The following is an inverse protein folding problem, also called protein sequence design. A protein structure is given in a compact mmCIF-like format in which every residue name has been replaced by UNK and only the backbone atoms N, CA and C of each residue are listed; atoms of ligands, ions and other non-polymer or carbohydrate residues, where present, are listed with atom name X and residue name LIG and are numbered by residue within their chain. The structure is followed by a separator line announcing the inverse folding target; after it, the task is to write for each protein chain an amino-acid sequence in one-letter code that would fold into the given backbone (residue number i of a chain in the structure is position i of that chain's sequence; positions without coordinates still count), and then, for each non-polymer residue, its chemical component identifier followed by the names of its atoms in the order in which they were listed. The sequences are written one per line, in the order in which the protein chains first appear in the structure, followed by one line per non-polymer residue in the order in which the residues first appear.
data_IF_225246465958
#
_entry.id   IF_225246465958
#
_cell.length_a   1.000
_cell.length_b   1.000
_cell.length_c   1.000
_cell.angle_alpha   90.00
_cell.angle_beta   90.00
_cell.angle_gamma   90.00
#
_symmetry.space_group_name_H-M   'P 1'
#
loop_
_entity.id
_entity.type
_entity.pdbx_description
1 polymer ?
#
# COMPACT_ATOMS: atom_id res chain seq x y z
N UNK A 1 10.08 58.70 -3.36
CA UNK A 1 10.55 57.58 -2.86
C UNK A 1 9.24 57.05 -1.60
N UNK A 2 8.20 55.94 -2.14
CA UNK A 2 6.68 56.23 -1.71
C UNK A 2 6.47 54.62 -1.69
N UNK A 3 6.39 53.73 -0.46
CA UNK A 3 6.49 52.38 -0.79
C UNK A 3 4.97 51.44 -0.70
N UNK A 4 4.50 51.45 -1.70
CA UNK A 4 3.08 51.06 -1.38
C UNK A 4 2.92 49.60 -1.52
N UNK A 5 3.00 49.16 -0.32
CA UNK A 5 2.47 47.18 0.14
C UNK A 5 1.24 47.80 0.06
N UNK A 6 -0.04 46.83 -1.21
CA UNK A 6 -0.71 46.57 -1.27
C UNK A 6 -1.15 45.00 -0.45
N UNK A 7 -2.14 45.39 0.93
CA UNK A 7 -3.17 44.04 1.23
C UNK A 7 -3.52 43.64 0.42
N UNK A 8 -3.13 42.02 0.07
CA UNK A 8 -3.83 40.83 -0.12
C UNK A 8 -4.97 40.92 1.15
N UNK A 9 -6.44 40.80 0.75
CA UNK A 9 -6.99 40.13 1.52
C UNK A 9 -7.74 38.90 1.04
N UNK A 10 -8.01 38.09 1.78
CA UNK A 10 -8.70 36.76 1.06
C UNK A 10 -9.46 36.71 1.46
N UNK A 11 -10.89 37.10 0.33
CA UNK A 11 -12.66 37.32 0.99
C UNK A 11 -12.98 35.60 1.07
N UNK A 12 -13.25 35.30 2.03
CA UNK A 12 -13.95 34.35 2.73
C UNK A 12 -15.57 34.34 3.40
N UNK A 13 -16.38 34.55 2.82
CA UNK A 13 -18.09 34.33 3.61
C UNK A 13 -19.05 34.24 2.68
N UNK A 14 -19.94 33.35 2.71
CA UNK A 14 -21.08 32.99 2.92
C UNK A 14 -21.13 31.51 3.60
N UNK A 15 -21.19 30.37 4.19
CA UNK A 15 -22.47 30.45 5.09
C UNK A 15 -23.36 29.61 4.50
N UNK A 16 -23.37 27.87 5.19
CA UNK A 16 -24.69 27.11 5.58
C UNK A 16 -24.56 26.10 6.92
N UNK A 17 -25.79 26.76 7.89
CA UNK A 17 -25.24 25.94 9.29
C UNK A 17 -26.10 25.04 9.54
N UNK A 18 -25.50 23.82 9.76
CA UNK A 18 -25.38 22.44 9.96
C UNK A 18 -24.54 22.32 10.96
N UNK A 19 -24.90 22.09 12.27
CA UNK A 19 -23.23 21.55 13.41
C UNK A 19 -22.99 19.66 12.82
N UNK A 20 -22.25 19.74 11.53
CA UNK A 20 -21.03 18.39 11.54
C UNK A 20 -19.39 18.93 11.38
N UNK A 21 -18.41 17.16 11.79
CA UNK A 21 -17.74 17.53 12.14
C UNK A 21 -16.52 17.76 11.63
N UNK A 22 -16.33 18.93 10.15
CA UNK A 22 -15.23 19.39 9.75
C UNK A 22 -15.19 20.63 9.65
N UNK A 23 -15.71 21.16 10.73
CA UNK A 23 -15.63 22.50 10.98
C UNK A 23 -13.99 23.07 11.99
N UNK A 24 -13.50 23.59 11.11
CA UNK A 24 -12.37 24.15 11.55
C UNK A 24 -12.35 25.37 12.05
N UNK A 25 -12.86 25.36 13.83
CA UNK A 25 -13.15 26.45 14.43
C UNK A 25 -11.93 26.44 15.13
N UNK A 26 -12.42 27.70 15.81
CA UNK A 26 -10.75 27.94 16.94
C UNK A 26 -10.56 26.73 18.11
N UNK A 27 -11.24 25.86 18.45
CA UNK A 27 -11.29 24.53 18.56
C UNK A 27 -10.18 23.19 18.03
N UNK A 28 -9.40 23.95 16.33
CA UNK A 28 -9.24 23.05 15.97
C UNK A 28 -7.80 23.52 16.27
N UNK A 29 -7.23 25.09 15.97
CA UNK A 29 -5.95 24.84 16.92
C UNK A 29 -6.26 24.60 18.04
N UNK A 30 -6.73 25.07 19.23
CA UNK A 30 -6.50 24.62 20.77
C UNK A 30 -6.07 22.93 20.79
N UNK A 31 -6.74 22.26 19.73
CA UNK A 31 -6.67 20.60 19.67
C UNK A 31 -5.39 20.72 18.59
N UNK A 32 -4.34 21.38 18.13
CA UNK A 32 -3.60 21.35 17.47
C UNK A 32 -2.05 21.98 19.18
N UNK A 33 -2.70 22.77 19.27
CA UNK A 33 -1.60 23.10 20.71
C UNK A 33 -1.72 21.50 21.88
N UNK A 34 -2.89 21.12 21.93
CA UNK A 34 -3.02 19.69 22.89
C UNK A 34 -2.32 18.47 22.16
N UNK A 35 -2.45 18.96 20.57
CA UNK A 35 -1.65 17.21 19.91
C UNK A 35 -0.03 17.18 20.34
N UNK A 36 -0.02 18.29 20.03
CA UNK A 36 1.44 18.89 20.24
C UNK A 36 2.17 18.44 21.51
N UNK A 37 1.37 18.65 22.34
CA UNK A 37 1.93 18.53 23.82
C UNK A 37 1.40 16.95 24.48
N UNK A 38 0.51 16.17 23.43
CA UNK A 38 0.43 14.90 23.74
C UNK A 38 1.71 13.99 23.29
N UNK A 39 2.26 14.78 21.70
CA UNK A 39 3.44 13.91 21.06
C UNK A 39 4.35 14.34 21.73
N UNK A 40 4.70 15.35 22.06
CA UNK A 40 5.82 15.70 23.15
C UNK A 40 5.97 14.61 24.34
N UNK A 41 5.17 14.68 25.10
CA UNK A 41 4.94 13.42 25.98
C UNK A 41 4.85 12.18 25.74
N UNK A 42 4.48 11.79 24.66
CA UNK A 42 4.71 10.13 24.03
C UNK A 42 5.88 9.64 24.09
N UNK A 43 7.11 10.79 23.61
CA UNK A 43 8.41 10.52 23.38
C UNK A 43 8.86 9.58 24.33
N UNK A 44 8.88 9.42 25.82
CA UNK A 44 9.21 8.65 26.56
C UNK A 44 8.19 7.39 26.82
N UNK A 45 8.26 6.35 26.20
CA UNK A 45 8.00 5.02 26.04
C UNK A 45 8.83 3.61 26.69
N UNK A 46 8.81 3.34 27.77
CA UNK A 46 9.68 2.77 28.72
C UNK A 46 9.67 1.21 28.62
N UNK A 47 10.62 0.90 27.47
CA UNK A 47 10.75 -0.91 27.27
C UNK A 47 12.49 -0.71 27.34
N UNK A 48 12.72 -1.23 28.46
CA UNK A 48 14.07 -1.11 28.88
C UNK A 48 15.31 -2.24 27.55
N UNK A 49 14.99 -2.86 27.10
CA UNK A 49 15.99 -3.65 26.21
C UNK A 49 16.06 -3.04 24.74
N UNK A 50 15.01 -2.80 24.33
CA UNK A 50 15.32 -1.61 23.08
C UNK A 50 15.35 -0.40 22.86
N UNK A 51 16.06 0.47 24.72
CA UNK A 51 15.92 1.85 24.65
C UNK A 51 17.62 1.93 24.02
N UNK A 52 18.75 0.76 23.84
CA UNK A 52 19.96 1.20 23.61
C UNK A 52 20.48 1.54 22.39
N UNK A 53 19.54 0.18 21.57
CA UNK A 53 19.75 0.07 20.24
C UNK A 53 18.75 1.23 19.22
N UNK A 54 17.64 1.68 19.70
CA UNK A 54 16.28 2.65 19.68
C UNK A 54 17.84 3.91 19.47
N UNK A 55 17.89 4.30 20.69
CA UNK A 55 19.08 5.10 20.81
C UNK A 55 20.36 5.22 19.47
N UNK A 56 20.80 4.00 19.24
CA UNK A 56 21.19 3.88 17.87
C UNK A 56 20.92 4.21 16.78
N UNK A 57 19.80 3.48 16.34
CA UNK A 57 19.17 3.66 15.55
C UNK A 57 18.67 5.06 14.74
N UNK A 58 18.24 5.72 16.39
CA UNK A 58 17.73 7.22 15.95
C UNK A 58 18.93 8.24 15.99
N UNK A 59 20.21 8.16 16.14
CA UNK A 59 21.73 8.60 16.03
C UNK A 59 21.98 8.33 14.13
N UNK A 60 21.79 7.92 13.84
CA UNK A 60 21.76 6.69 12.36
C UNK A 60 20.54 7.33 11.48
N UNK A 61 19.36 7.13 11.77
CA UNK A 61 18.25 7.45 11.25
C UNK A 61 16.96 8.13 12.06
N UNK A 62 17.22 9.74 11.84
CA UNK A 62 16.43 10.30 12.90
C UNK A 62 14.80 10.35 12.32
N UNK A 63 14.04 9.95 13.94
CA UNK A 63 12.66 10.07 13.26
C UNK A 63 12.23 11.25 12.75
N UNK A 64 11.46 11.62 11.89
CA UNK A 64 10.86 12.23 10.84
C UNK A 64 11.65 12.87 9.74
N UNK A 65 12.49 12.03 9.85
CA UNK A 65 13.97 12.54 9.23
C UNK A 65 13.67 12.04 7.40
N UNK A 66 13.89 12.33 6.28
CA UNK A 66 14.34 11.83 4.72
C UNK A 66 14.59 10.20 4.72
N UNK A 67 15.35 9.58 5.33
CA UNK A 67 15.32 7.83 5.54
C UNK A 67 14.15 7.57 6.11
N UNK A 68 14.17 8.04 7.34
CA UNK A 68 12.88 7.70 8.04
C UNK A 68 11.62 7.90 7.90
N UNK A 69 11.53 8.30 6.73
CA UNK A 69 9.78 8.89 5.88
C UNK A 69 10.37 7.72 5.33
N UNK A 70 11.05 7.80 4.42
CA UNK A 70 11.10 6.79 3.50
C UNK A 70 11.27 5.44 3.19
N UNK A 71 11.66 5.03 4.50
CA UNK A 71 11.34 3.55 4.99
C UNK A 71 9.81 3.21 5.73
N UNK A 72 9.28 4.36 5.92
CA UNK A 72 7.93 4.22 6.43
C UNK A 72 7.16 3.87 5.54
N UNK A 73 7.33 5.03 4.05
CA UNK A 73 7.03 4.74 2.59
C UNK A 73 6.86 3.34 2.30
N UNK A 74 8.40 2.81 2.33
CA UNK A 74 8.52 1.32 1.41
C UNK A 74 8.21 0.44 2.75
N UNK A 75 7.79 0.90 3.92
CA UNK A 75 6.96 -0.61 4.67
C UNK A 75 5.90 -0.80 4.56
N UNK A 76 4.93 0.13 4.14
CA UNK A 76 3.58 0.29 3.45
C UNK A 76 3.09 -0.22 2.66
N UNK A 77 4.13 -0.10 1.38
CA UNK A 77 4.52 -0.04 0.24
C UNK A 77 4.33 -1.70 -0.21
N UNK A 78 5.55 -2.13 0.27
CA UNK A 78 5.89 -3.38 0.61
C UNK A 78 5.19 -4.50 1.10
N UNK A 79 4.40 -4.40 0.54
CA UNK A 79 2.96 -5.73 1.44
C UNK A 79 2.73 -6.79 0.27
N UNK A 80 0.80 -7.42 0.56
CA UNK A 80 1.17 -8.48 -0.44
C UNK A 80 1.03 -8.67 -1.81
N UNK A 81 1.50 -7.14 -2.65
CA UNK A 81 1.05 -6.98 -3.75
C UNK A 81 2.41 -7.84 -4.37
N UNK A 82 3.34 -7.61 -4.00
CA UNK A 82 5.00 -8.37 -4.31
C UNK A 82 4.63 -9.65 -4.81
N UNK A 83 3.57 -10.34 -4.12
CA UNK A 83 3.53 -11.98 -4.34
C UNK A 83 2.74 -12.55 -5.21
N UNK A 84 2.19 -11.32 -5.98
CA UNK A 84 1.13 -11.56 -7.52
C UNK A 84 2.08 -10.77 -8.34
N UNK A 85 2.97 -10.13 -7.84
CA UNK A 85 4.02 -9.93 -9.34
C UNK A 85 4.34 -10.77 -10.58
N UNK A 86 4.91 -11.81 -9.73
CA UNK A 86 5.55 -12.89 -11.17
C UNK A 86 4.54 -13.25 -11.85
N UNK A 87 3.48 -14.13 -11.15
CA UNK A 87 2.37 -14.20 -11.77
C UNK A 87 1.50 -13.55 -12.68
N UNK A 88 1.76 -12.26 -12.62
CA UNK A 88 1.35 -11.00 -13.14
C UNK A 88 2.06 -10.29 -14.77
N UNK A 89 3.18 -11.12 -13.99
CA UNK A 89 4.32 -10.87 -15.79
C UNK A 89 4.28 -12.22 -16.18
N UNK A 90 3.60 -12.92 -16.19
CA UNK A 90 3.15 -14.75 -16.63
C UNK A 90 2.01 -14.20 -17.33
N UNK A 91 1.28 -13.67 -16.97
CA UNK A 91 0.39 -12.72 -17.97
C UNK A 91 0.56 -12.05 -19.01
N UNK A 92 1.29 -10.69 -18.75
CA UNK A 92 2.01 -9.68 -19.35
C UNK A 92 2.80 -10.06 -20.31
N UNK A 93 3.22 -10.35 -19.78
CA UNK A 93 4.77 -10.89 -20.85
C UNK A 93 5.77 -10.36 -19.59
N UNK A 94 6.96 -10.45 -19.50
CA UNK A 94 8.24 -10.16 -18.42
C UNK A 94 8.24 -8.48 -18.87
N UNK A 95 8.79 -8.31 -20.34
CA UNK A 95 9.45 -6.67 -20.28
C UNK A 95 8.22 -5.52 -20.43
N UNK A 96 6.63 -6.12 -20.77
CA UNK A 96 5.99 -5.74 -20.60
C UNK A 96 5.56 -5.56 -18.64
N UNK A 97 5.68 -6.28 -17.82
CA UNK A 97 5.37 -6.53 -16.69
C UNK A 97 6.79 -5.15 -15.99
N UNK A 98 8.18 -5.32 -16.07
CA UNK A 98 9.01 -4.61 -16.03
C UNK A 98 8.57 -2.94 -16.05
N UNK A 99 8.46 -2.97 -17.37
CA UNK A 99 7.98 -1.34 -17.95
C UNK A 99 6.88 -0.98 -16.97
N UNK A 100 5.75 -1.65 -16.82
CA UNK A 100 4.66 -1.03 -15.93
C UNK A 100 5.69 -0.64 -14.38
N UNK A 101 5.99 -1.51 -13.79
CA UNK A 101 6.70 -1.14 -12.73
C UNK A 101 7.71 0.13 -12.85
N UNK A 102 8.24 0.24 -14.21
CA UNK A 102 8.78 2.05 -14.26
C UNK A 102 8.14 2.94 -14.52
N UNK A 103 6.75 3.07 -14.93
CA UNK A 103 5.60 3.78 -15.61
C UNK A 103 5.01 4.46 -13.70
N UNK A 104 4.32 3.28 -13.38
CA UNK A 104 3.96 3.11 -12.47
C UNK A 104 4.57 3.93 -11.03
N UNK A 105 6.06 3.37 -11.09
CA UNK A 105 6.58 4.25 -10.10
C UNK A 105 6.96 5.58 -10.35
N UNK A 106 7.17 6.07 -11.82
CA UNK A 106 7.28 7.03 -11.84
C UNK A 106 5.95 8.02 -11.60
N UNK A 107 4.77 7.71 -11.96
CA UNK A 107 3.59 8.11 -11.78
C UNK A 107 3.02 8.21 -10.27
N UNK A 108 3.59 7.29 -9.37
CA UNK A 108 3.48 7.71 -8.06
C UNK A 108 4.18 8.14 -7.13
N UNK A 109 5.23 8.59 -7.84
CA UNK A 109 6.04 9.61 -7.25
C UNK A 109 5.60 10.90 -7.76
N UNK A 110 5.19 11.39 -9.15
CA UNK A 110 4.33 12.65 -9.42
C UNK A 110 3.37 12.42 -8.61
N UNK A 111 2.65 11.76 -8.48
CA UNK A 111 1.64 11.45 -7.48
C UNK A 111 1.52 11.88 -5.55
N UNK A 112 2.85 11.72 -5.29
CA UNK A 112 2.85 11.91 -3.32
C UNK A 112 3.68 13.50 -4.19
N UNK A 113 3.91 14.37 -4.94
CA UNK A 113 4.36 15.80 -4.88
C UNK A 113 2.97 16.35 -4.89
N UNK A 114 2.04 15.95 -6.00
CA UNK A 114 0.61 16.16 -5.86
C UNK A 114 0.34 16.50 -4.59
N UNK A 115 0.01 15.30 -3.48
CA UNK A 115 -0.48 15.13 -2.18
C UNK A 115 0.36 16.51 -1.24
N UNK A 116 1.61 15.90 -1.37
CA UNK A 116 2.30 17.22 -0.64
C UNK A 116 1.96 18.44 -0.89
N UNK A 117 2.31 18.93 -2.29
CA UNK A 117 1.77 20.56 -2.80
C UNK A 117 0.64 20.44 -1.92
N UNK A 118 -0.68 19.87 -2.28
CA UNK A 118 -2.19 20.10 -1.56
C UNK A 118 -2.31 20.38 -0.36
N UNK A 119 -1.24 19.51 0.37
CA UNK A 119 -1.54 19.17 1.74
C UNK A 119 -0.70 20.62 2.52
N UNK A 120 0.33 20.75 1.76
CA UNK A 120 0.85 22.72 1.77
C UNK A 120 0.41 23.87 1.74
N UNK A 121 -0.69 23.45 0.88
CA UNK A 121 -1.89 24.64 0.46
C UNK A 121 -3.14 24.86 1.17
N UNK A 122 -3.46 23.70 1.58
CA UNK A 122 -4.59 23.74 1.98
C UNK A 122 -4.16 23.79 3.94
N UNK A 123 -3.34 23.39 4.32
CA UNK A 123 -2.60 23.40 5.82
C UNK A 123 -3.67 22.40 6.38
N UNK A 124 -4.92 21.55 5.65
CA UNK A 124 -5.41 20.33 6.45
C UNK A 124 -4.30 18.92 6.40
N UNK A 125 -4.50 18.37 7.94
CA UNK A 125 -3.78 17.20 8.31
C UNK A 125 -4.43 16.08 7.72
N UNK A 126 -5.15 15.55 7.07
CA UNK A 126 -5.75 14.53 6.59
C UNK A 126 -5.93 14.74 5.07
N UNK A 127 -6.01 13.46 4.43
CA UNK A 127 -6.12 13.60 2.83
C UNK A 127 -7.55 13.38 3.06
N UNK A 128 -8.25 13.69 3.58
CA UNK A 128 -10.01 13.73 3.66
C UNK A 128 -10.38 15.08 3.56
N UNK A 129 -9.48 15.28 4.98
CA UNK A 129 -9.36 17.30 4.72
C UNK A 129 -9.08 17.90 3.82
N UNK A 130 -7.61 17.60 3.12
CA UNK A 130 -7.56 18.48 1.95
C UNK A 130 -8.48 18.31 0.60
N UNK A 131 -9.30 17.01 0.80
CA UNK A 131 -10.33 16.64 -0.21
C UNK A 131 -11.48 17.74 -0.21
N UNK A 132 -11.71 17.94 1.33
CA UNK A 132 -12.86 18.50 1.74
C UNK A 132 -12.63 20.22 1.17
N UNK A 133 -11.51 20.43 1.89
CA UNK A 133 -10.98 21.94 1.44
C UNK A 133 -11.11 22.08 -0.32
N UNK A 134 -10.45 21.18 -0.99
CA UNK A 134 -10.23 21.88 -2.09
C UNK A 134 -11.31 21.24 -3.50
N UNK A 135 -11.92 20.31 -3.09
CA UNK A 135 -12.91 19.41 -3.46
C UNK A 135 -14.38 19.08 -3.18
N UNK A 136 -14.51 19.88 -1.92
CA UNK A 136 -15.72 19.70 -1.66
C UNK A 136 -16.10 17.95 -0.35
N UNK A 137 -17.71 18.57 -0.19
CA UNK A 137 -17.84 17.84 0.88
C UNK A 137 -18.05 16.03 0.21
N UNK A 138 -18.35 15.91 -0.95
CA UNK A 138 -18.72 14.50 -1.56
C UNK A 138 -17.40 14.16 -2.61
N UNK A 139 -16.35 14.55 -2.47
CA UNK A 139 -15.16 13.88 -3.11
C UNK A 139 -14.44 13.78 -1.69
N UNK A 140 -14.88 14.11 -0.58
CA UNK A 140 -14.17 14.17 0.78
C UNK A 140 -14.81 12.59 0.83
N UNK A 141 -15.64 12.24 1.33
CA UNK A 141 -16.86 11.12 1.59
C UNK A 141 -16.27 9.87 0.46
N UNK A 142 -15.95 10.44 -1.11
CA UNK A 142 -15.34 9.65 -1.76
C UNK A 142 -14.16 8.61 -1.82
N UNK A 143 -13.13 10.02 -1.17
CA UNK A 143 -11.41 9.45 -1.14
C UNK A 143 -11.45 8.67 0.28
N UNK A 144 -12.73 8.82 1.72
CA UNK A 144 -12.31 8.13 2.50
C UNK A 144 -12.93 6.59 2.24
N UNK A 145 -14.33 6.55 1.52
CA UNK A 145 -14.83 5.38 0.96
C UNK A 145 -13.33 4.18 -0.16
N UNK A 146 -13.00 5.09 -0.74
CA UNK A 146 -12.19 4.42 -1.40
C UNK A 146 -10.32 3.77 -0.18
N UNK A 147 -10.62 4.86 0.71
CA UNK A 147 -9.55 4.34 1.49
C UNK A 147 -9.90 3.18 2.37
N UNK A 148 -11.16 3.49 2.74
CA UNK A 148 -11.58 1.98 3.94
C UNK A 148 -11.74 1.00 2.73
N UNK A 149 -12.10 0.70 1.50
CA UNK A 149 -12.01 0.00 0.21
C UNK A 149 -10.26 -0.81 0.72
N UNK A 150 -9.55 0.16 0.50
CA UNK A 150 -7.86 0.00 -0.22
C UNK A 150 -7.69 -1.29 1.57
N UNK A 151 -7.66 -0.63 2.62
CA UNK A 151 -7.31 -1.11 4.03
C UNK A 151 -8.17 -2.49 3.85
N UNK A 152 -9.50 -2.21 3.50
CA UNK A 152 -9.98 -4.09 3.44
C UNK A 152 -9.65 -4.50 2.73
N UNK A 153 -9.37 -4.16 1.72
CA UNK A 153 -8.80 -5.26 0.35
C UNK A 153 -7.05 -5.98 1.20
N UNK A 154 -6.47 -4.82 1.48
CA UNK A 154 -5.40 -5.28 1.92
C UNK A 154 -5.24 -6.39 2.86
N UNK A 155 -6.46 -6.35 3.96
CA UNK A 155 -6.19 -7.26 4.91
C UNK A 155 -6.79 -8.67 4.11
N UNK A 156 -7.37 -8.18 3.72
CA UNK A 156 -7.90 -9.59 2.58
C UNK A 156 -7.24 -10.40 1.80
N UNK A 157 -5.99 -9.58 1.33
CA UNK A 157 -4.62 -10.07 0.68
C UNK A 157 -3.83 -10.39 1.39
N UNK A 158 -3.51 -10.25 2.98
CA UNK A 158 -2.88 -10.45 4.21
C UNK A 158 -3.51 -11.81 4.52
N UNK A 159 -4.69 -12.11 4.43
CA UNK A 159 -4.86 -13.39 5.01
C UNK A 159 -4.74 -14.30 4.33
N UNK A 160 -5.16 -14.14 2.91
CA UNK A 160 -4.88 -15.05 1.78
C UNK A 160 -3.33 -15.57 1.80
N UNK A 161 -2.48 -14.60 1.91
CA UNK A 161 -0.99 -14.92 1.46
C UNK A 161 -0.46 -15.46 2.86
N UNK A 162 -1.13 -15.64 4.12
CA UNK A 162 -0.88 -16.39 5.55
C UNK A 162 -1.32 -17.54 5.34
N UNK A 163 -2.44 -17.45 4.44
CA UNK A 163 -2.75 -19.04 3.88
C UNK A 163 -1.35 -19.91 3.14
N UNK A 164 -1.02 -19.40 2.09
CA UNK A 164 -0.71 -19.78 0.88
C UNK A 164 1.11 -20.16 1.97
N UNK A 165 1.39 -18.80 2.79
CA UNK A 165 2.77 -19.88 3.29
C UNK A 165 2.17 -21.42 4.58
N UNK A 166 1.24 -21.00 4.57
CA UNK A 166 0.66 -22.55 5.64
C UNK A 166 0.64 -23.22 5.05
N UNK A 167 -0.18 -23.38 3.34
CA UNK A 167 -0.14 -24.11 1.99
C UNK A 167 0.75 -24.92 1.80
N UNK A 168 2.18 -23.57 1.48
CA UNK A 168 3.49 -24.29 1.19
C UNK A 168 3.80 -24.74 2.48
N UNK A 169 4.51 -24.64 3.84
CA UNK A 169 4.67 -25.39 4.94
C UNK A 169 4.18 -26.92 5.03
N UNK A 170 2.99 -27.08 4.44
CA UNK A 170 2.40 -28.15 5.28
C UNK A 170 2.64 -29.01 4.19
N UNK A 171 2.60 -28.69 2.67
CA UNK A 171 3.03 -29.79 1.87
C UNK A 171 3.92 -30.61 1.70
N UNK A 172 5.05 -29.78 2.48
CA UNK A 172 6.25 -30.91 2.61
C UNK A 172 6.68 -31.98 3.63
N UNK A 173 5.33 -31.44 4.50
CA UNK A 173 5.49 -32.07 6.34
C UNK A 173 5.09 -33.83 5.95
N UNK A 174 4.96 -34.52 6.95
CA UNK A 174 4.16 -35.56 6.98
C UNK A 174 3.14 -35.46 7.99
N UNK A 175 2.67 -33.91 8.14
CA UNK A 175 1.51 -34.00 8.42
C UNK A 175 0.31 -34.53 8.38
N UNK A 176 -1.00 -34.84 8.93
CA UNK A 176 -2.17 -35.54 8.74
C UNK A 176 -2.82 -35.03 7.42
N UNK A 177 -3.58 -35.49 6.64
CA UNK A 177 -4.50 -34.83 5.68
C UNK A 177 -4.79 -34.06 5.77
N UNK A 178 -5.77 -34.20 7.24
CA UNK A 178 -6.41 -32.61 7.12
C UNK A 178 -5.61 -31.54 7.24
N UNK A 179 -5.12 -31.34 7.72
CA UNK A 179 -3.98 -30.12 8.24
C UNK A 179 -3.56 -29.91 6.42
N UNK A 180 -3.31 -30.38 5.48
CA UNK A 180 -3.03 -30.57 4.32
C UNK A 180 -3.74 -30.07 3.25
N UNK A 181 -5.15 -30.09 3.98
CA UNK A 181 -6.20 -30.00 2.80
C UNK A 181 -6.68 -28.01 3.26
N UNK A 182 -7.86 -27.83 2.40
CA UNK A 182 -7.87 -26.36 2.38
C UNK A 182 -8.88 -26.21 3.91
N UNK A 183 -9.36 -27.17 4.46
CA UNK A 183 -10.21 -27.25 5.71
C UNK A 183 -9.34 -26.86 6.79
N UNK A 184 -8.06 -27.50 7.06
CA UNK A 184 -7.18 -27.68 8.10
C UNK A 184 -6.11 -26.34 7.95
N UNK A 185 -6.07 -25.64 6.42
CA UNK A 185 -5.06 -24.84 6.40
C UNK A 185 -6.18 -23.60 6.48
N UNK A 186 -7.39 -23.28 6.46
CA UNK A 186 -8.12 -22.33 7.06
C UNK A 186 -8.25 -21.79 8.14
N UNK A 187 -8.53 -23.54 9.14
CA UNK A 187 -8.66 -23.64 10.05
C UNK A 187 -6.84 -22.71 11.03
N UNK A 188 -6.28 -23.18 10.36
CA UNK A 188 -4.60 -22.63 10.90
C UNK A 188 -4.34 -20.95 10.69
N UNK A 189 -5.01 -20.74 9.15
CA UNK A 189 -4.80 -19.41 8.63
C UNK A 189 -5.91 -18.34 10.34
N UNK A 190 -7.29 -19.44 10.69
CA UNK A 190 -7.83 -18.50 11.38
C UNK A 190 -7.72 -18.38 12.38
N UNK A 191 -6.68 -19.23 12.88
CA UNK A 191 -6.51 -19.63 14.71
C UNK A 191 -5.14 -18.48 14.50
N UNK A 192 -4.22 -18.39 13.59
CA UNK A 192 -3.06 -17.44 13.66
C UNK A 192 -3.72 -15.76 13.90
N UNK A 193 -4.77 -15.91 12.82
CA UNK A 193 -5.54 -14.27 13.19
C UNK A 193 -5.88 -14.09 13.96
N UNK A 194 -6.87 -14.99 14.59
CA UNK A 194 -7.41 -14.77 15.95
C UNK A 194 -6.42 -14.75 17.18
N UNK A 195 -5.35 -15.59 17.03
CA UNK A 195 -4.37 -14.94 18.03
C UNK A 195 -2.71 -14.14 17.88
N UNK A 196 -2.29 -13.75 16.48
CA UNK A 196 -1.72 -12.83 16.35
C UNK A 196 -2.05 -11.61 15.68
N UNK A 197 -2.92 -11.52 14.09
CA UNK A 197 -3.78 -10.17 13.59
C UNK A 197 -4.79 -9.39 14.68
N UNK A 198 -5.86 -10.22 15.16
CA UNK A 198 -6.78 -9.56 15.29
C UNK A 198 -6.37 -8.87 16.72
N UNK A 199 -5.51 -9.53 17.77
CA UNK A 199 -5.19 -8.43 19.21
C UNK A 199 -4.54 -6.95 18.84
N UNK A 200 -3.79 -7.54 17.62
CA UNK A 200 -2.82 -5.79 17.05
C UNK A 200 -3.94 -5.15 16.63
N UNK A 201 -4.88 -5.14 16.01
CA UNK A 201 -6.00 -4.08 15.57
C UNK A 201 -6.96 -3.08 16.98
N UNK A 202 -6.97 -4.43 17.50
CA UNK A 202 -8.16 -4.29 18.59
C UNK A 202 -7.73 -2.67 19.23
N UNK A 203 -6.06 -2.25 19.64
CA UNK A 203 -5.38 -1.12 20.30
C UNK A 203 -6.25 0.37 19.77
N UNK A 204 -6.65 1.76 20.26
CA UNK A 204 -6.71 2.70 19.88
C UNK A 204 -5.87 2.97 18.73
N UNK A 205 -4.00 2.88 19.49
CA UNK A 205 -3.53 4.05 18.64
C UNK A 205 -2.01 2.96 19.45
N UNK A 206 -1.39 2.53 18.17
CA UNK A 206 -0.50 1.55 18.46
C UNK A 206 1.27 2.51 17.25
N UNK A 207 1.71 3.09 17.99
CA UNK A 207 2.75 3.81 17.10
C UNK A 207 3.98 3.25 16.92
N UNK A 208 4.10 2.20 17.95
CA UNK A 208 5.25 0.80 17.77
C UNK A 208 5.28 0.18 16.77
N UNK A 209 3.65 -0.23 16.33
CA UNK A 209 3.46 -0.96 14.69
C UNK A 209 4.63 -0.48 13.33
N UNK A 210 4.37 0.91 13.52
CA UNK A 210 5.26 1.59 12.39
C UNK A 210 7.04 1.18 12.31
N UNK A 211 7.55 1.35 13.54
CA UNK A 211 8.88 0.66 13.44
C UNK A 211 8.70 -0.49 13.76
N UNK A 212 8.49 -1.73 14.07
CA UNK A 212 8.02 -3.38 13.89
C UNK A 212 7.78 -3.56 12.01
N UNK A 213 6.72 -2.82 11.53
CA UNK A 213 6.98 -3.01 10.23
C UNK A 213 8.18 -2.49 9.28
N UNK A 214 8.22 -1.45 9.23
CA UNK A 214 9.54 -0.64 8.94
C UNK A 214 10.75 -1.71 9.04
N UNK A 215 10.84 -1.73 10.43
CA UNK A 215 11.76 -3.61 10.46
C UNK A 215 11.38 -4.71 9.38
N UNK A 216 10.68 -5.25 9.63
CA UNK A 216 10.03 -6.15 8.62
C UNK A 216 10.11 -6.02 7.32
N UNK A 217 10.71 -4.58 6.85
CA UNK A 217 10.97 -4.81 5.50
C UNK A 217 12.45 -5.66 5.35
N UNK A 218 13.67 -5.62 6.44
CA UNK A 218 14.44 -6.55 6.53
C UNK A 218 14.28 -7.58 5.84
N UNK A 219 12.73 -8.73 6.13
CA UNK A 219 12.67 -9.73 6.10
C UNK A 219 12.16 -10.08 4.28
N UNK A 220 11.44 -8.96 4.26
CA UNK A 220 10.96 -9.13 2.48
C UNK A 220 12.41 -8.62 1.91
N UNK A 221 13.50 -7.86 2.16
CA UNK A 221 14.85 -8.11 1.16
C UNK A 221 15.34 -9.06 1.37
N UNK A 222 15.44 -9.92 2.53
CA UNK A 222 16.10 -11.10 2.59
C UNK A 222 15.25 -12.21 1.94
N UNK A 223 14.13 -12.26 1.86
CA UNK A 223 12.94 -13.40 1.06
C UNK A 223 13.12 -12.94 -0.30
N UNK A 224 13.51 -11.70 -1.05
CA UNK A 224 13.85 -11.47 -2.21
C UNK A 224 15.17 -12.00 -2.79
N UNK A 225 16.22 -11.84 -1.96
CA UNK A 225 17.21 -12.56 -1.97
C UNK A 225 17.16 -13.95 -2.07
N UNK A 226 16.67 -14.74 -1.59
CA UNK A 226 16.56 -15.66 -1.25
C UNK A 226 15.82 -16.24 -3.06
N UNK A 227 14.59 -15.46 -3.33
CA UNK A 227 14.02 -15.64 -4.70
C UNK A 227 15.30 -15.58 -5.97
N UNK A 228 16.12 -14.91 -5.40
CA UNK A 228 17.21 -14.55 -6.32
C UNK A 228 18.71 -15.81 -6.47
N UNK A 229 18.51 -16.17 -5.35
CA UNK A 229 19.59 -17.00 -5.25
C UNK A 229 19.44 -18.49 -5.65
N UNK A 230 17.36 -18.70 -5.54
CA UNK A 230 16.92 -19.57 -5.83
C UNK A 230 16.67 -20.09 -7.20
N UNK A 231 16.34 -18.97 -8.03
CA UNK A 231 15.85 -18.80 -9.26
C UNK A 231 17.47 -19.40 -10.53
N UNK A 232 18.68 -18.48 -9.27
CA UNK A 232 19.63 -18.96 -10.17
C UNK A 232 20.28 -20.12 -10.58
N UNK A 233 20.05 -21.19 -9.38
CA UNK A 233 20.65 -22.57 -8.76
C UNK A 233 19.63 -23.47 -9.17
N UNK A 234 18.02 -23.61 -9.90
CA UNK A 234 16.93 -24.03 -10.47
C UNK A 234 16.32 -23.61 -11.56
N UNK A 235 15.68 -22.94 -11.66
CA UNK A 235 14.65 -22.93 -13.07
C UNK A 235 15.86 -21.80 -14.10
N UNK A 236 15.82 -20.79 -13.67
CA UNK A 236 16.75 -19.88 -14.30
C UNK A 236 17.47 -20.70 -15.42
N UNK A 237 18.68 -21.61 -15.52
CA UNK A 237 19.31 -21.92 -16.55
C UNK A 237 18.49 -22.98 -17.34
N UNK A 238 17.41 -23.17 -16.84
CA UNK A 238 16.37 -24.12 -17.76
C UNK A 238 15.53 -23.21 -18.64
N UNK A 239 14.74 -21.97 -18.16
CA UNK A 239 14.09 -21.63 -18.36
C UNK A 239 14.46 -20.32 -19.77
N UNK A 240 15.45 -19.85 -19.46
CA UNK A 240 16.03 -19.14 -20.40
C UNK A 240 16.64 -19.55 -21.64
N UNK A 241 16.56 -20.67 -21.62
CA UNK A 241 16.71 -21.92 -23.04
C UNK A 241 15.61 -21.84 -23.86
N UNK A 242 14.35 -20.79 -23.39
CA UNK A 242 12.97 -21.26 -23.75
C UNK A 242 12.17 -19.96 -23.58
N UNK A 243 12.84 -18.54 -24.38
CA UNK A 243 12.49 -17.70 -24.56
C UNK A 243 11.29 -17.33 -25.78
N UNK A 244 10.07 -17.44 -25.54
CA UNK A 244 9.84 -16.29 -27.25
C UNK A 244 9.16 -14.87 -26.82
N UNK A 245 9.79 -14.27 -27.63
CA UNK A 245 9.13 -12.43 -28.06
C UNK A 245 7.74 -12.24 -28.05
N UNK A 246 7.04 -13.24 -28.97
CA UNK A 246 5.42 -13.12 -28.74
C UNK A 246 4.90 -14.08 -28.26
N UNK A 247 3.21 -14.13 -28.58
CA UNK A 247 2.42 -15.29 -28.06
C UNK A 247 2.75 -16.61 -28.65
N UNK A 248 3.21 -16.86 -28.06
CA UNK A 248 3.88 -18.62 -28.15
C UNK A 248 2.81 -19.68 -27.07
N UNK A 249 2.31 -20.26 -27.34
CA UNK A 249 0.95 -21.82 -26.31
C UNK A 249 2.58 -22.58 -26.11
N UNK A 250 3.77 -22.45 -26.45
CA UNK A 250 4.96 -23.84 -25.76
C UNK A 250 6.21 -22.98 -24.95
N UNK A 251 6.18 -21.97 -24.99
CA UNK A 251 7.47 -21.28 -24.61
C UNK A 251 7.34 -20.74 -23.01
N UNK A 252 8.12 -21.24 -22.17
CA UNK A 252 8.49 -21.30 -20.53
C UNK A 252 8.18 -19.95 -20.33
N UNK A 253 9.33 -19.13 -21.12
CA UNK A 253 9.13 -17.34 -20.73
C UNK A 253 8.49 -16.63 -21.92
N UNK A 254 7.47 -16.02 -21.41
CA UNK A 254 6.70 -14.73 -22.66
C UNK A 254 7.46 -13.21 -22.49
N UNK A 255 8.01 -12.85 -23.31
CA UNK A 255 8.57 -11.20 -23.04
C UNK A 255 7.57 -10.50 -23.20
N UNK A 256 6.57 -10.22 -24.36
CA UNK A 256 5.60 -9.73 -24.77
C UNK A 256 3.95 -10.67 -24.95
N UNK A 257 3.33 -10.14 -24.54
CA UNK A 257 2.13 -10.45 -24.68
C UNK A 257 1.11 -9.38 -25.45
N UNK A 258 0.11 -10.12 -26.38
CA UNK A 258 -0.48 -9.31 -26.77
C UNK A 258 -2.26 -8.84 -26.73
N UNK A 259 -3.56 -8.23 -26.36
CA UNK A 259 -4.48 -7.89 -26.47
C UNK A 259 -4.80 -7.94 -24.70
N UNK A 260 -6.43 -8.35 -24.34
CA UNK A 260 -6.42 -8.37 -23.25
C UNK A 260 -5.44 -8.86 -22.06
N UNK A 261 -4.71 -9.96 -22.31
CA UNK A 261 -3.68 -10.65 -21.40
C UNK A 261 -2.37 -9.79 -20.95
N UNK A 262 -2.05 -8.47 -21.67
CA UNK A 262 -1.24 -7.31 -21.81
C UNK A 262 -1.38 -7.05 -20.84
N UNK A 263 -2.91 -6.96 -20.37
CA UNK A 263 -3.28 -5.77 -19.59
C UNK A 263 -3.70 -6.37 -18.37
N UNK A 264 -4.61 -7.82 -18.24
CA UNK A 264 -5.32 -8.72 -17.28
C UNK A 264 -4.69 -8.37 -15.46
N UNK A 265 -3.54 -8.34 -15.79
CA UNK A 265 -2.75 -7.86 -13.95
C UNK A 265 -2.80 -6.18 -14.00
N UNK A 266 -2.77 -5.47 -14.53
CA UNK A 266 -2.74 -4.10 -14.29
C UNK A 266 -2.93 -3.06 -13.20
N UNK A 267 -3.68 -4.16 -12.70
CA UNK A 267 -4.26 -3.29 -11.45
C UNK A 267 -3.91 -4.24 -10.10
N UNK A 268 -2.86 -4.94 -10.37
CA UNK A 268 -1.88 -6.07 -9.55
C UNK A 268 -0.85 -5.19 -9.53
N UNK A 269 0.17 -4.69 -10.42
CA UNK A 269 0.65 -3.72 -10.96
C UNK A 269 0.58 -2.45 -9.92
N UNK A 270 -0.44 -1.80 -10.10
CA UNK A 270 -0.78 -0.60 -9.60
C UNK A 270 -1.13 -0.55 -8.07
N UNK A 271 -1.46 -1.76 -7.21
CA UNK A 271 -1.83 -2.30 -6.10
C UNK A 271 -0.24 -2.43 -5.09
N UNK A 272 0.50 -3.09 -5.87
CA UNK A 272 1.82 -3.05 -5.85
C UNK A 272 2.03 -1.66 -4.81
N UNK A 273 1.97 -0.45 -5.93
CA UNK A 273 2.53 0.84 -5.78
C UNK A 273 1.60 1.68 -4.85
N UNK A 274 0.59 1.26 -4.34
CA UNK A 274 -0.39 2.28 -3.48
C UNK A 274 0.25 2.19 -2.23
N UNK A 275 0.42 3.78 -1.88
CA UNK A 275 0.89 4.15 -0.77
C UNK A 275 0.41 5.60 -0.20
N UNK A 276 -0.76 6.02 -1.06
CA UNK A 276 -0.84 7.42 -1.06
C UNK A 276 -2.07 7.61 0.13
N UNK A 277 -2.71 6.39 0.81
CA UNK A 277 -3.20 6.30 2.23
C UNK A 277 -2.27 6.86 3.40
N UNK A 278 -1.15 6.09 3.47
CA UNK A 278 -0.08 6.51 4.20
C UNK A 278 0.13 8.02 4.27
N UNK A 279 0.25 8.43 3.19
CA UNK A 279 1.38 9.57 2.87
C UNK A 279 1.24 10.42 3.66
N UNK A 280 0.23 11.16 3.82
CA UNK A 280 -0.46 12.37 4.39
C UNK A 280 0.21 12.35 5.93
N UNK A 281 -0.24 11.12 6.40
CA UNK A 281 0.36 10.45 7.87
C UNK A 281 1.75 11.05 8.21
N UNK A 282 2.75 10.14 6.82
CA UNK A 282 4.07 10.15 6.98
C UNK A 282 4.14 11.49 7.06
N UNK A 283 4.01 12.52 6.04
CA UNK A 283 4.21 14.05 5.77
C UNK A 283 4.28 14.89 6.66
N UNK A 284 2.95 14.50 7.59
CA UNK A 284 2.55 15.24 8.55
C UNK A 284 3.64 14.88 10.39
N UNK A 285 3.75 13.90 10.22
CA UNK A 285 5.11 13.03 10.82
C UNK A 285 6.46 13.67 10.68
N UNK A 286 6.99 14.23 9.45
CA UNK A 286 8.20 14.81 9.34
C UNK A 286 8.56 15.94 10.34
N UNK A 287 10.20 16.02 10.57
CA UNK A 287 10.44 17.35 11.53
C UNK A 287 10.86 18.67 10.97
N UNK A 288 11.00 18.41 9.84
CA UNK A 288 11.15 19.61 8.48
C UNK A 288 10.07 19.39 7.57
N UNK A 289 8.54 19.43 7.80
CA UNK A 289 7.81 19.23 6.81
C UNK A 289 7.81 20.13 5.10
N UNK A 290 8.73 19.68 4.25
CA UNK A 290 9.28 20.41 3.15
C UNK A 290 8.55 19.62 2.15
N UNK A 291 7.45 20.04 0.80
CA UNK A 291 7.24 19.24 0.01
C UNK A 291 8.56 18.02 -0.85
N UNK A 292 9.90 19.13 -1.20
CA UNK A 292 10.95 18.36 -1.60
C UNK A 292 11.27 17.51 -1.05
N UNK A 293 11.58 17.70 0.49
CA UNK A 293 12.16 16.87 1.47
C UNK A 293 11.20 15.57 1.53
N UNK A 294 9.89 15.84 1.40
CA UNK A 294 8.79 14.07 1.04
C UNK A 294 8.85 13.96 -0.24
N UNK A 295 9.05 14.19 -1.22
CA UNK A 295 9.21 13.81 -2.40
C UNK A 295 10.20 13.18 -2.69
N UNK A 296 11.79 13.69 -2.40
CA UNK A 296 12.87 12.75 -2.10
C UNK A 296 12.73 11.59 -1.36
N UNK A 297 12.15 11.47 -0.56
CA UNK A 297 11.63 10.47 0.81
C UNK A 297 11.18 9.71 -0.35
N UNK A 298 10.14 9.93 -0.77
CA UNK A 298 8.46 8.98 -1.79
C UNK A 298 9.85 8.63 -2.77
N UNK A 299 10.78 8.85 -3.70
CA UNK A 299 11.56 8.61 -4.75
C UNK A 299 12.30 7.56 -4.00
N UNK A 300 13.42 8.02 -3.07
CA UNK A 300 13.96 6.38 -2.37
C UNK A 300 12.93 5.85 -1.19
N UNK A 301 11.95 5.51 -1.59
CA UNK A 301 11.22 4.65 -1.18
C UNK A 301 11.00 3.62 -2.35
N UNK A 302 10.49 4.64 -3.03
CA UNK A 302 9.92 3.50 -4.55
C UNK A 302 10.65 3.34 -5.44
N UNK A 303 11.92 3.77 -5.60
CA UNK A 303 13.03 3.04 -6.31
C UNK A 303 13.50 1.93 -5.53
N UNK A 304 13.50 2.28 -3.98
CA UNK A 304 13.69 0.50 -3.15
C UNK A 304 12.91 -0.18 -3.36
N UNK A 305 11.61 0.01 -3.63
CA UNK A 305 10.32 -1.08 -4.00
C UNK A 305 10.83 -1.47 -5.04
N UNK A 306 10.59 -0.53 -6.26
CA UNK A 306 10.90 -0.84 -7.72
C UNK A 306 11.95 -1.98 -7.80
N UNK A 307 13.08 -1.70 -7.14
CA UNK A 307 14.18 -2.61 -7.43
C UNK A 307 13.84 -3.88 -6.71
N UNK A 308 13.50 -3.90 -5.58
CA UNK A 308 12.79 -5.35 -5.07
C UNK A 308 11.68 -6.41 -6.42
N UNK A 309 10.64 -5.68 -6.58
CA UNK A 309 10.15 -5.70 -7.40
C UNK A 309 10.55 -6.51 -8.52
N UNK A 310 11.56 -5.45 -9.44
CA UNK A 310 11.86 -6.56 -10.12
C UNK A 310 12.68 -7.45 -10.37
N UNK A 311 13.35 -7.42 -9.43
CA UNK A 311 13.92 -8.92 -9.01
C UNK A 311 13.21 -9.79 -8.67
N UNK A 312 12.11 -9.74 -7.56
CA UNK A 312 11.05 -10.42 -7.71
C UNK A 312 10.37 -11.13 -8.79
N UNK A 313 9.97 -9.96 -9.63
CA UNK A 313 9.32 -10.08 -11.12
C UNK A 313 10.19 -10.89 -12.50
N UNK A 314 11.54 -10.57 -11.93
CA UNK A 314 12.32 -11.40 -13.10
C UNK A 314 13.17 -12.48 -12.43
N UNK A 315 13.22 -12.83 -11.49
CA UNK A 315 13.90 -14.18 -11.09
C UNK A 315 12.54 -14.88 -10.58
N UNK A 316 11.34 -14.46 -9.85
CA UNK A 316 10.44 -14.95 -9.60
C UNK A 316 9.65 -15.62 -10.79
N UNK A 317 9.54 -15.16 -12.40
CA UNK A 317 9.24 -15.72 -13.11
C UNK A 317 10.08 -16.51 -14.06
N UNK A 318 11.10 -16.26 -14.04
CA UNK A 318 12.57 -17.10 -14.45
C UNK A 318 13.14 -18.15 -13.81
N UNK A 319 12.61 -18.88 -12.85
CA UNK A 319 12.50 -19.75 -11.88
C UNK A 319 11.65 -20.66 -12.44
N UNK A 320 10.32 -20.26 -12.13
CA UNK A 320 8.78 -21.15 -12.34
C UNK A 320 8.54 -21.15 -13.94
N UNK A 321 8.76 -19.69 -14.80
CA UNK A 321 7.99 -20.14 -16.05
C UNK A 321 6.70 -19.94 -15.65
N UNK A 322 6.33 -20.80 -16.93
CA UNK A 322 4.49 -20.52 -17.09
C UNK A 322 3.59 -21.38 -15.93
N UNK A 323 4.17 -21.94 -15.03
CA UNK A 323 3.68 -22.27 -13.58
C UNK A 323 3.01 -21.81 -12.28
N UNK A 324 4.24 -20.55 -12.56
CA UNK A 324 3.43 -19.22 -11.92
C UNK A 324 2.35 -18.91 -11.90
N UNK A 325 1.38 -19.20 -11.33
CA UNK A 325 0.01 -19.09 -10.92
C UNK A 325 -0.49 -18.75 -9.44
N UNK A 326 -0.99 -17.41 -9.59
CA UNK A 326 -1.53 -17.00 -8.28
C UNK A 326 -0.52 -16.20 -7.65
N UNK A 327 -0.19 -16.37 -6.49
CA UNK A 327 1.34 -16.20 -5.04
C UNK A 327 2.19 -16.94 -5.61
N UNK A 328 3.93 -16.17 -5.76
CA UNK A 328 4.70 -16.71 -5.69
C UNK A 328 5.23 -17.66 -4.48
N UNK A 329 4.52 -17.35 -3.30
CA UNK A 329 4.43 -18.04 -2.80
C UNK A 329 4.57 -19.82 -2.19
N UNK A 330 3.24 -20.08 -2.87
CA UNK A 330 2.82 -21.15 -3.42
C UNK A 330 4.04 -22.41 -3.87
N UNK A 331 5.33 -21.43 -4.71
CA UNK A 331 5.94 -22.03 -6.09
C UNK A 331 7.43 -22.83 -4.98
N UNK A 332 7.86 -22.08 -3.64
CA UNK A 332 8.58 -22.67 -3.19
C UNK A 332 8.07 -23.84 -2.02
N UNK A 333 9.49 -24.51 -1.45
CA UNK A 333 9.22 -25.86 -0.74
C UNK A 333 9.97 -25.24 0.67
N UNK A 334 9.33 -24.85 1.54
CA UNK A 334 10.04 -24.18 2.40
C UNK A 334 10.79 -25.46 3.03
N UNK A 335 9.90 -26.61 3.59
CA UNK A 335 10.56 -27.84 4.41
C UNK A 335 11.82 -28.69 3.77
N UNK A 336 12.24 -28.78 2.60
CA UNK A 336 13.45 -29.23 1.96
C UNK A 336 14.90 -28.02 2.05
N UNK A 337 14.19 -26.56 1.91
CA UNK A 337 14.61 -25.31 1.59
C UNK A 337 14.98 -24.70 2.75
N UNK A 338 15.72 -24.28 3.96
CA UNK A 338 15.73 -23.92 4.94
C UNK A 338 16.00 -22.44 5.19
N UNK A 339 16.67 -22.02 3.61
CA UNK A 339 16.48 -20.46 3.70
C UNK A 339 15.42 -20.36 3.36
N UNK A 340 14.70 -20.68 2.29
CA UNK A 340 13.18 -20.43 2.31
C UNK A 340 12.33 -20.25 3.35
N UNK A 341 12.45 -21.11 4.32
CA UNK A 341 11.44 -21.73 5.62
C UNK A 341 11.91 -20.11 6.40
N UNK A 342 13.05 -19.73 6.65
CA UNK A 342 13.92 -18.36 7.41
C UNK A 342 12.76 -16.88 6.89
N UNK A 343 13.11 -16.99 4.94
CA UNK A 343 11.94 -15.91 4.29
C UNK A 343 10.43 -16.43 4.87
N UNK A 344 10.12 -17.55 4.51
CA UNK A 344 8.52 -17.36 4.50
C UNK A 344 8.33 -16.32 6.48
N UNK A 345 9.13 -17.01 7.21
CA UNK A 345 8.73 -16.69 8.71
C UNK A 345 8.75 -15.18 8.97
N UNK A 346 10.06 -14.55 8.29
CA UNK A 346 10.14 -13.42 7.77
C UNK A 346 8.82 -12.52 7.06
N UNK A 347 8.24 -12.76 6.45
CA UNK A 347 7.47 -12.85 5.29
C UNK A 347 6.19 -12.28 6.05
N UNK A 348 6.26 -13.80 6.98
CA UNK A 348 4.70 -13.68 7.92
C UNK A 348 4.53 -12.74 9.06
N UNK A 349 6.10 -12.78 9.64
CA UNK A 349 5.91 -11.16 10.83
C UNK A 349 5.84 -10.29 9.90
N UNK A 350 6.02 -10.08 8.76
CA UNK A 350 5.86 -8.39 7.91
C UNK A 350 4.49 -8.67 7.69
N UNK A 351 3.92 -9.73 7.58
CA UNK A 351 2.38 -9.54 6.75
C UNK A 351 1.48 -9.39 8.12
N UNK A 352 1.51 -10.12 9.32
CA UNK A 352 1.08 -9.30 10.52
C UNK A 352 1.31 -8.29 11.11
N UNK A 353 2.43 -7.18 10.61
CA UNK A 353 2.57 -6.03 11.22
C UNK A 353 1.62 -5.18 10.45
N UNK A 354 1.85 -5.61 8.93
CA UNK A 354 1.06 -5.05 7.90
C UNK A 354 -0.33 -4.85 7.98
N UNK A 355 -0.86 -6.14 8.00
CA UNK A 355 -2.53 -6.39 8.68
C UNK A 355 -3.22 -5.41 9.51
N UNK A 356 -2.13 -4.95 10.70
CA UNK A 356 -2.25 -3.95 12.17
C UNK A 356 -2.77 -2.61 11.29
N UNK A 357 -1.90 -2.53 10.84
CA UNK A 357 -1.35 -1.03 9.79
C UNK A 357 -2.53 -0.51 9.03
N UNK A 358 -3.09 -1.69 8.01
CA UNK A 358 -3.95 -1.21 7.31
C UNK A 358 -5.77 -1.50 7.72
N UNK A 359 -5.75 -2.59 9.01
CA UNK A 359 -7.05 -2.48 9.29
C UNK A 359 -7.00 -1.40 10.06
N UNK A 360 -6.04 -0.37 10.87
CA UNK A 360 -6.41 0.58 11.56
C UNK A 360 -6.79 1.16 10.48
N UNK A 361 -6.15 1.95 9.64
CA UNK A 361 -6.26 2.68 8.34
C UNK A 361 -7.78 2.63 7.61
N UNK A 362 -7.89 1.21 7.74
CA UNK A 362 -9.67 1.14 7.13
C UNK A 362 -10.53 1.71 8.44
N UNK A 363 -10.20 1.21 9.22
CA UNK A 363 -10.98 2.00 10.37
C UNK A 363 -10.95 3.51 10.76
N UNK A 364 -9.93 3.92 10.69
CA UNK A 364 -10.44 5.32 10.73
C UNK A 364 -11.07 5.95 9.43
N UNK A 365 -10.87 5.71 7.95
CA UNK A 365 -11.41 5.83 6.95
C UNK A 365 -12.99 5.56 7.38
N UNK A 366 -13.62 4.34 7.86
CA UNK A 366 -14.88 4.44 8.22
C UNK A 366 -15.53 4.89 8.88
N UNK A 367 -14.74 5.58 10.14
CA UNK A 367 -15.19 6.60 11.40
C UNK A 367 -14.99 8.05 10.98
N UNK A 368 -14.15 8.44 9.86
CA UNK A 368 -14.69 9.54 8.81
C UNK A 368 -15.49 9.52 8.19
N UNK A 369 -16.42 8.65 7.72
CA UNK A 369 -17.29 8.41 6.75
C UNK A 369 -18.76 8.94 7.61
N UNK A 370 -18.76 8.16 8.76
CA UNK A 370 -19.47 7.90 9.46
C UNK A 370 -19.60 9.45 10.64
N UNK A 371 -18.93 10.02 10.54
CA UNK A 371 -18.41 11.60 10.86
C UNK A 371 -18.42 11.47 12.55
N UNK A 372 -17.82 10.04 12.98
CA UNK A 372 -17.69 9.66 14.54
C UNK A 372 -16.06 9.72 14.41
N UNK A 373 -15.43 10.31 15.72
CA UNK A 373 -14.30 10.21 15.88
C UNK A 373 -13.89 8.94 16.89
N UNK A 374 -12.86 8.81 16.48
CA UNK A 374 -12.25 7.01 16.87
C UNK A 374 -12.14 7.12 18.44
N UNK A 375 -11.53 8.11 19.17
CA UNK A 375 -11.77 8.53 20.53
C UNK A 375 -12.88 8.93 21.14
N UNK A 376 -14.10 8.96 21.02
CA UNK A 376 -15.39 9.85 21.72
C UNK A 376 -16.15 8.30 21.61
N UNK A 377 -15.62 7.21 20.61
CA UNK A 377 -16.63 5.91 20.67
C UNK A 377 -15.99 5.07 22.23
N UNK A 378 -17.45 4.69 22.86
CA UNK A 378 -17.54 3.85 23.76
C UNK A 378 -16.67 3.02 23.35
N UNK A 379 -15.46 2.09 24.23
CA UNK A 379 -14.40 1.03 23.29
C UNK A 379 -15.54 -0.06 23.47
N UNK A 380 -16.44 -0.29 23.70
CA UNK A 380 -17.30 -1.84 23.39
C UNK A 380 -17.54 -1.44 22.07
N UNK A 381 -18.31 -0.59 21.68
CA UNK A 381 -18.50 -0.05 20.35
C UNK A 381 -17.89 -0.41 19.24
N UNK A 382 -16.21 0.49 19.35
CA UNK A 382 -14.82 0.34 18.93
C UNK A 382 -14.55 -1.01 18.77
N UNK A 383 -14.62 -1.65 20.14
CA UNK A 383 -14.61 -3.60 19.37
C UNK A 383 -14.94 -3.87 18.80
N UNK A 384 -16.64 -3.77 18.43
CA UNK A 384 -17.60 -4.56 18.03
C UNK A 384 -17.47 -4.40 16.68
N UNK A 385 -16.81 -3.24 16.20
CA UNK A 385 -16.49 -2.56 14.47
C UNK A 385 -15.21 -3.01 14.08
N UNK A 386 -14.49 -2.95 15.20
CA UNK A 386 -12.85 -3.32 14.48
C UNK A 386 -13.44 -5.30 14.29
N UNK A 387 -13.62 -5.72 15.45
CA UNK A 387 -13.67 -7.15 15.15
C UNK A 387 -14.55 -7.56 14.20
N UNK A 388 -16.20 -7.02 14.03
CA UNK A 388 -16.70 -7.40 12.88
C UNK A 388 -15.98 -7.02 11.14
N UNK A 389 -15.00 -6.17 10.92
CA UNK A 389 -14.41 -5.64 9.94
C UNK A 389 -13.19 -6.92 10.05
N UNK A 390 -12.68 -6.81 10.98
CA UNK A 390 -11.88 -7.89 10.52
C UNK A 390 -11.97 -9.02 10.24
N UNK A 391 -13.41 -10.00 11.20
CA UNK A 391 -14.19 -10.69 10.78
C UNK A 391 -14.57 -11.18 9.38
N UNK A 392 -15.13 -10.07 8.73
CA UNK A 392 -15.17 -9.97 7.06
C UNK A 392 -14.53 -9.89 6.39
N UNK A 393 -13.38 -10.01 6.81
CA UNK A 393 -11.95 -9.44 6.26
C UNK A 393 -11.16 -11.18 6.14
N UNK A 394 -11.70 -11.55 7.35
CA UNK A 394 -10.53 -13.31 7.28
C UNK A 394 -11.73 -14.07 6.95
N UNK A 395 -13.28 -13.90 6.93
CA UNK A 395 -14.52 -14.63 5.67
C UNK A 395 -13.70 -14.36 4.72
N UNK A 396 -14.14 -13.23 3.60
CA UNK A 396 -13.72 -12.68 2.39
C UNK A 396 -12.24 -13.64 2.05
N UNK A 397 -11.30 -13.68 2.89
CA UNK A 397 -9.66 -14.29 2.87
C UNK A 397 -9.65 -15.53 2.60
N UNK A 398 -10.44 -16.19 3.77
CA UNK A 398 -10.56 -17.79 3.37
C UNK A 398 -11.16 -18.46 2.34
N UNK A 399 -11.80 -17.56 1.88
CA UNK A 399 -12.96 -18.38 0.91
C UNK A 399 -12.70 -17.69 -0.65
N UNK A 400 -11.59 -17.10 -0.84
CA UNK A 400 -11.52 -16.27 -2.26
C UNK A 400 -10.28 -17.13 -2.51
N UNK A 401 -9.98 -17.96 -3.36
CA UNK A 401 -9.06 -18.37 -3.78
C UNK A 401 -7.49 -17.72 -4.42
N UNK A 402 -7.83 -17.06 -5.03
CA UNK A 402 -7.28 -16.41 -5.80
C UNK A 402 -6.34 -14.92 -5.50
N UNK A 403 -5.39 -14.71 -4.99
CA UNK A 403 -4.51 -13.40 -4.06
C UNK A 403 -4.22 -12.48 -5.24
N UNK A 404 -4.86 -12.31 -6.79
CA UNK A 404 -4.71 -11.90 -7.70
C UNK A 404 -5.94 -11.29 -8.14
N UNK A 405 -6.82 -11.89 -7.93
CA UNK A 405 -8.32 -11.29 -8.12
C UNK A 405 -8.50 -10.25 -6.95
N UNK A 406 -7.90 -10.18 -5.57
CA UNK A 406 -8.17 -9.10 -4.67
C UNK A 406 -7.17 -7.91 -4.97
N UNK A 407 -6.32 -8.62 -5.37
CA UNK A 407 -5.15 -7.13 -5.80
C UNK A 407 -5.46 -6.79 -6.79
N UNK A 408 -5.78 -6.90 -7.53
CA UNK A 408 -6.51 -6.72 -9.12
C UNK A 408 -7.43 -5.37 -9.08
N UNK A 409 -8.79 -6.38 -7.95
CA UNK A 409 -9.69 -5.37 -7.74
C UNK A 409 -9.38 -3.77 -6.80
N UNK A 410 -8.54 -4.22 -5.76
CA UNK A 410 -8.15 -3.36 -4.90
C UNK A 410 -7.40 -2.35 -5.72
N UNK A 411 -6.14 -2.74 -6.36
CA UNK A 411 -5.07 -1.44 -7.32
C UNK A 411 -6.03 -0.72 -8.45
N UNK A 412 -6.60 -1.35 -9.31
CA UNK A 412 -7.64 -0.99 -10.03
C UNK A 412 -8.51 0.39 -9.84
N UNK A 413 -9.38 -0.23 -8.79
CA UNK A 413 -10.07 0.85 -7.84
C UNK A 413 -9.05 1.96 -7.34
N UNK A 414 -8.26 1.56 -6.31
CA UNK A 414 -7.60 2.29 -5.18
C UNK A 414 -6.30 2.62 -5.87
N UNK A 415 -5.63 2.35 -6.50
CA UNK A 415 -4.48 2.52 -7.04
C UNK A 415 -4.60 3.93 -8.14
N UNK A 416 -5.72 3.22 -8.72
CA UNK A 416 -6.34 4.46 -9.95
C UNK A 416 -7.12 5.51 -9.39
N UNK A 417 -7.77 5.73 -8.42
CA UNK A 417 -8.51 6.77 -8.05
C UNK A 417 -7.98 7.90 -7.20
N UNK A 418 -7.39 6.82 -5.58
CA UNK A 418 -6.61 7.22 -4.61
C UNK A 418 -5.19 7.55 -5.06
N UNK A 419 -4.71 6.77 -5.91
CA UNK A 419 -3.27 7.01 -6.41
C UNK A 419 -2.91 7.61 -7.79
N UNK A 420 -4.01 8.14 -8.51
CA UNK A 420 -3.79 9.18 -9.76
C UNK A 420 -4.95 10.27 -9.85
N UNK A 421 -6.23 9.83 -9.92
CA UNK A 421 -7.49 10.81 -9.97
C UNK A 421 -7.30 11.88 -9.15
N UNK A 422 -7.29 11.05 -7.66
CA UNK A 422 -7.46 12.59 -6.56
C UNK A 422 -6.14 13.51 -6.29
N UNK A 423 -4.58 12.78 -6.43
CA UNK A 423 -3.86 13.83 -6.46
C UNK A 423 -3.80 14.51 -7.97
N UNK A 424 -4.17 14.86 -8.88
CA UNK A 424 -4.36 15.14 -10.11
C UNK A 424 -5.40 15.99 -10.07
N UNK A 425 -6.84 16.02 -9.35
CA UNK A 425 -7.58 17.31 -9.33
C UNK A 425 -7.27 17.53 -7.76
N UNK A 426 -6.33 17.11 -7.01
CA UNK A 426 -6.28 18.13 -5.96
C UNK A 426 -5.29 19.09 -6.22
N UNK A 427 -3.88 18.88 -7.20
CA UNK A 427 -3.85 19.96 -8.25
C UNK A 427 -4.29 21.01 -8.85
N UNK A 428 -5.07 20.62 -9.72
CA UNK A 428 -5.72 21.16 -10.60
C UNK A 428 -6.63 22.29 -10.40
N UNK A 429 -7.63 21.87 -8.88
CA UNK A 429 -8.23 22.62 -7.99
C UNK A 429 -7.76 23.43 -7.27
N UNK A 430 -6.23 23.05 -6.38
CA UNK A 430 -5.71 23.89 -5.24
C UNK A 430 -5.01 25.40 -5.70
N UNK A 431 -5.55 25.91 -6.75
CA UNK A 431 -5.49 27.37 -6.86
C UNK A 431 -4.07 27.08 -8.55
N UNK A 432 -4.64 28.36 -9.27
CA UNK A 432 -3.15 28.42 -10.24
C UNK A 432 -2.84 27.81 -11.33
N UNK A 433 -3.77 26.68 -11.51
CA UNK A 433 -3.46 25.34 -12.59
C UNK A 433 -3.50 26.18 -14.24
N UNK A 434 -3.14 26.70 -15.25
CA UNK A 434 -2.61 27.57 -16.40
C UNK A 434 -1.35 27.10 -16.44
N UNK A 435 -1.90 26.62 -17.75
CA UNK A 435 -0.54 27.01 -18.79
C UNK A 435 0.90 27.37 -18.11
N UNK A 436 0.56 28.65 -18.32
CA UNK A 436 1.09 29.51 -17.66
C UNK A 436 2.17 29.87 -16.25
N UNK A 437 1.37 29.53 -15.61
CA UNK A 437 1.82 29.28 -13.98
C UNK A 437 2.33 27.96 -13.60
N UNK A 438 2.10 27.16 -13.90
CA UNK A 438 2.64 25.45 -13.41
C UNK A 438 3.31 24.60 -14.48
N UNK A 439 3.61 25.93 -15.83
CA UNK A 439 4.32 25.20 -16.64
C UNK A 439 3.73 23.60 -17.62
N UNK A 440 4.46 24.00 -19.16
CA UNK A 440 3.70 23.03 -19.47
C UNK A 440 4.30 21.25 -19.18
N UNK A 441 5.15 21.18 -18.34
CA UNK A 441 5.36 19.96 -18.17
C UNK A 441 4.53 19.07 -16.75
N UNK A 442 4.63 20.08 -15.75
CA UNK A 442 3.19 19.81 -14.47
C UNK A 442 2.06 19.69 -15.24
N UNK A 443 1.67 20.56 -16.26
CA UNK A 443 0.05 20.71 -16.78
C UNK A 443 0.20 19.01 -17.32
N UNK A 444 0.83 18.86 -18.42
CA UNK A 444 0.76 17.37 -19.04
C UNK A 444 0.45 16.31 -18.40
N UNK A 445 1.54 16.68 -16.97
CA UNK A 445 2.25 15.10 -16.38
C UNK A 445 0.53 14.80 -15.81
N UNK A 446 0.28 16.52 -15.23
CA UNK A 446 -1.36 16.36 -14.19
C UNK A 446 -2.46 15.72 -14.84
N UNK A 447 -2.64 15.96 -16.38
CA UNK A 447 -3.61 15.14 -17.45
C UNK A 447 -3.29 13.98 -17.60
N UNK A 448 -2.32 13.36 -17.70
CA UNK A 448 -1.65 11.90 -18.40
C UNK A 448 -1.96 11.36 -16.97
N UNK A 449 -1.46 11.45 -15.77
CA UNK A 449 -2.14 11.16 -14.73
C UNK A 449 -3.46 10.73 -14.34
N UNK A 450 -3.77 11.71 -14.44
CA UNK A 450 -5.21 11.70 -14.48
C UNK A 450 -6.20 10.77 -15.50
N UNK A 451 -5.70 10.77 -16.42
CA UNK A 451 -6.17 9.79 -17.91
C UNK A 451 -5.61 8.45 -17.42
N UNK A 452 -4.13 8.04 -16.93
CA UNK A 452 -3.74 6.56 -16.34
C UNK A 452 -4.74 6.32 -15.23
N UNK A 453 -5.15 7.62 -14.42
CA UNK A 453 -6.18 6.67 -13.06
C UNK A 453 -7.41 6.61 -13.20
N UNK A 454 -8.00 7.10 -14.62
CA UNK A 454 -9.24 6.43 -14.95
C UNK A 454 -9.13 5.18 -16.61
N UNK A 455 -8.34 4.94 -16.76
CA UNK A 455 -8.07 4.01 -17.47
C UNK A 455 -7.32 2.65 -16.77
N UNK A 456 -6.85 3.07 -15.46
CA UNK A 456 -6.49 1.79 -14.54
C UNK A 456 -7.75 1.69 -13.58
N UNK A 457 -8.85 2.76 -13.69
CA UNK A 457 -10.10 2.29 -12.88
C UNK A 457 -11.01 1.35 -13.80
N UNK A 458 -10.84 1.87 -15.10
CA UNK A 458 -12.25 1.37 -16.04
C UNK A 458 -11.14 0.09 -16.66
N UNK A 459 -10.47 -0.10 -17.53
CA UNK A 459 -9.96 -1.14 -17.89
C UNK A 459 -9.37 -2.52 -16.72
N UNK A 460 -8.14 -1.44 -15.78
CA UNK A 460 -8.11 -2.65 -14.59
C UNK A 460 -9.67 -3.64 -13.84
N UNK A 461 -10.32 -2.76 -13.79
CA UNK A 461 -11.62 -3.41 -13.24
C UNK A 461 -12.15 -4.32 -13.83
N UNK A 462 -12.62 -3.79 -15.28
CA UNK A 462 -13.02 -4.86 -16.50
C UNK A 462 -11.81 -6.04 -16.99
N UNK A 463 -10.58 -5.85 -17.05
CA UNK A 463 -9.23 -7.11 -16.73
C UNK A 463 -9.70 -7.49 -15.88
N UNK A 464 -10.12 -7.53 -14.72
CA UNK A 464 -10.11 -7.96 -12.88
C UNK A 464 -11.43 -8.62 -13.29
N UNK A 465 -12.25 -8.29 -14.02
CA UNK A 465 -13.61 -9.39 -13.60
C UNK A 465 -13.47 -9.98 -14.93
N UNK A 466 -13.00 -9.93 -16.43
CA UNK A 466 -12.29 -10.87 -17.01
C UNK A 466 -11.62 -12.04 -16.73
N UNK A 467 -10.68 -11.65 -16.24
CA UNK A 467 -9.96 -12.46 -15.65
C UNK A 467 -10.15 -13.56 -14.93
N UNK A 468 -11.27 -13.13 -13.85
CA UNK A 468 -11.70 -14.04 -12.17
C UNK A 468 -13.02 -14.81 -13.29
N UNK A 469 -13.71 -14.62 -14.50
CA UNK A 469 -14.55 -15.09 -15.10
C UNK A 469 -14.34 -16.18 -15.99
N UNK A 470 -13.07 -16.02 -16.81
CA UNK A 470 -12.69 -16.69 -17.92
C UNK A 470 -11.34 -17.58 -17.46
N UNK A 471 -10.96 -17.21 -16.58
CA UNK A 471 -9.13 -17.78 -15.63
C UNK A 471 -9.92 -18.71 -14.59
#
# INVERSE_FOLDING_TARGET
MSNVRGNITPAVVYASNEPNAFNASDDGIKNYEAYEDIQSNNSESKFAPFSKLSKKIAAVIPPGGIFASAFNIAATTLGAGIFGLPSTANGSGLVMGIFYLVIINCMTIYSMYNLALAAERSKALTYEGVTFVVLGRWAAYAIAAVRAFDGFTSCIAYVISVGDIFSSILKGTDAPEFWKGNTGNRLLTALLWLCCMLPLVIPRHVDSLRHVSTFAVTFMVYFVIVIVVHSCLNGLPENIKDVSVGKSDTAAIILFNSGNAAVEGLGVFMFSYTCQDTAYEIYMDMKDRSVRKFVISSAIAMCMCTVLYILTVFFGYMDFGRDVTGSILLMYDPVNEPAVMVGMIGVLVKLIASYALLAMACRNALYSIAGKNADVLPFWKHCASVVTLSVAALVLGLFIPKVNTVLGFAGSITGGSLGYIFPSLLLMYSGGFTWQRVGPFHYLVAYGLLISGVVGVVFGTGATIWGTIVG
#
